data_IF_248688083033
#
_entry.id   IF_248688083033
#
_cell.length_a   1.000
_cell.length_b   1.000
_cell.length_c   1.000
_cell.angle_alpha   90.00
_cell.angle_beta   90.00
_cell.angle_gamma   90.00
#
_symmetry.space_group_name_H-M   'P 1'
#
loop_
_entity.id
_entity.type
_entity.pdbx_description
1 polymer ?
#
# COMPACT_ATOMS: atom_id res chain seq x y z
N UNK A 1 -15.82 10.78 5.01
CA UNK A 1 -14.90 11.35 5.74
C UNK A 1 -13.51 11.35 5.59
N UNK A 2 -12.68 11.56 4.32
CA UNK A 2 -11.57 11.08 4.02
C UNK A 2 -10.94 12.34 4.90
N UNK A 3 -9.47 11.60 5.74
CA UNK A 3 -8.73 12.30 6.46
C UNK A 3 -8.70 13.69 6.02
N UNK A 4 -8.93 14.66 5.24
CA UNK A 4 -8.34 15.80 4.30
C UNK A 4 -7.46 16.72 6.08
N UNK A 5 -7.59 16.32 6.82
CA UNK A 5 -7.07 17.08 8.26
C UNK A 5 -6.19 16.41 8.97
N UNK A 6 -4.92 16.46 8.58
CA UNK A 6 -4.14 16.40 9.65
C UNK A 6 -2.61 16.53 8.82
N UNK A 7 -2.49 16.33 7.79
CA UNK A 7 -1.03 16.60 7.05
C UNK A 7 -0.73 18.12 7.17
N UNK A 8 -1.64 19.06 7.67
CA UNK A 8 -1.03 20.33 8.01
C UNK A 8 -1.05 21.03 9.69
N UNK A 9 -0.84 20.16 10.39
CA UNK A 9 -0.81 20.52 11.61
C UNK A 9 0.70 19.85 12.02
N UNK A 10 1.59 20.87 11.82
CA UNK A 10 3.15 20.42 12.46
C UNK A 10 3.75 19.51 13.03
N UNK A 11 2.83 18.77 14.24
CA UNK A 11 3.65 18.46 14.94
C UNK A 11 3.14 16.69 15.43
N UNK A 12 2.07 16.38 14.61
CA UNK A 12 2.05 15.13 13.97
C UNK A 12 2.33 14.67 12.78
N UNK A 13 2.77 15.59 12.16
CA UNK A 13 3.14 15.04 10.85
C UNK A 13 4.90 15.07 11.54
N UNK A 14 5.68 15.62 12.00
CA UNK A 14 7.29 15.67 11.99
C UNK A 14 7.91 13.50 13.10
N UNK A 15 6.29 13.48 13.53
CA UNK A 15 6.60 12.20 14.06
C UNK A 15 6.34 11.28 13.37
N UNK A 16 5.38 11.62 12.31
CA UNK A 16 5.44 10.28 11.31
C UNK A 16 6.34 10.29 10.04
N UNK A 17 6.80 11.91 9.96
CA UNK A 17 8.35 11.68 8.79
C UNK A 17 9.40 11.03 9.72
N UNK A 18 9.52 11.32 11.17
CA UNK A 18 10.42 10.92 12.44
C UNK A 18 10.43 8.84 11.88
N UNK A 19 9.66 8.50 12.18
CA UNK A 19 8.83 7.37 11.95
C UNK A 19 9.47 6.80 10.65
N UNK A 20 9.56 7.22 9.19
CA UNK A 20 9.59 6.90 7.84
C UNK A 20 11.14 7.33 7.52
N UNK A 21 12.06 8.21 8.70
CA UNK A 21 13.53 8.58 8.35
C UNK A 21 14.00 7.23 9.59
N UNK A 22 13.49 6.43 10.50
CA UNK A 22 14.11 5.71 11.15
C UNK A 22 13.26 3.81 10.80
N UNK A 23 11.99 3.90 9.72
CA UNK A 23 12.14 2.50 8.92
C UNK A 23 13.17 3.05 7.90
N UNK A 24 13.64 3.82 7.00
CA UNK A 24 14.66 3.90 5.89
C UNK A 24 16.18 3.64 6.43
N UNK A 25 16.33 4.05 8.04
CA UNK A 25 17.70 3.47 8.39
C UNK A 25 17.89 1.99 8.46
N UNK A 26 16.56 1.28 9.18
CA UNK A 26 16.21 0.03 9.19
C UNK A 26 16.66 -0.88 8.06
N UNK A 27 15.79 -0.20 7.21
CA UNK A 27 15.96 -1.38 5.54
C UNK A 27 17.44 -0.68 5.15
N UNK A 28 18.02 0.20 5.04
CA UNK A 28 19.15 0.60 4.37
C UNK A 28 20.53 -0.68 5.71
N UNK A 29 20.40 -0.32 6.74
CA UNK A 29 21.32 -2.21 7.86
C UNK A 29 21.38 -2.89 7.34
N UNK A 30 19.92 -3.39 6.84
CA UNK A 30 19.33 -4.78 6.39
C UNK A 30 19.88 -4.90 5.01
N UNK A 31 19.97 -4.18 3.82
CA UNK A 31 20.35 -3.86 2.68
C UNK A 31 22.25 -3.14 2.57
N UNK A 32 22.77 -2.89 3.54
CA UNK A 32 24.64 -2.74 3.84
C UNK A 32 24.27 -1.93 3.10
N UNK A 33 23.34 -0.35 3.17
CA UNK A 33 23.57 0.77 2.49
C UNK A 33 23.58 1.96 3.79
N UNK A 34 24.02 3.00 2.73
CA UNK A 34 24.50 4.07 3.88
C UNK A 34 23.53 4.54 4.52
N UNK A 35 23.48 4.78 5.95
CA UNK A 35 22.41 5.23 7.12
C UNK A 35 22.49 7.08 6.71
N UNK A 36 20.75 7.60 6.45
CA UNK A 36 20.66 8.77 6.16
C UNK A 36 22.07 9.26 7.57
N UNK A 37 21.93 10.90 6.78
CA UNK A 37 23.08 11.32 8.11
C UNK A 37 22.14 11.54 9.29
N UNK A 38 20.97 12.31 9.34
CA UNK A 38 20.42 12.31 11.19
C UNK A 38 20.68 11.17 11.92
N UNK A 39 21.03 9.68 11.10
CA UNK A 39 20.31 8.67 12.48
C UNK A 39 22.03 8.20 12.34
N UNK A 40 22.89 8.51 11.74
CA UNK A 40 24.64 8.13 11.10
C UNK A 40 24.89 7.34 12.64
N UNK A 41 24.99 8.55 13.63
CA UNK A 41 25.33 8.66 14.86
C UNK A 41 24.91 7.33 15.73
N UNK A 42 23.72 6.77 15.79
CA UNK A 42 23.07 5.87 16.50
C UNK A 42 23.18 4.80 16.04
N UNK A 43 23.24 3.66 16.69
CA UNK A 43 23.78 2.19 17.28
C UNK A 43 22.14 1.68 16.32
N UNK A 44 22.59 0.31 15.64
CA UNK A 44 21.34 -0.22 15.32
C UNK A 44 20.25 -0.57 16.60
N UNK A 45 21.21 -0.67 17.64
CA UNK A 45 19.54 -0.78 18.56
C UNK A 45 19.04 0.54 19.20
N UNK A 46 19.55 1.65 18.99
CA UNK A 46 18.99 3.00 19.44
C UNK A 46 18.09 3.15 18.15
N UNK A 47 18.15 3.00 17.20
CA UNK A 47 17.21 2.72 16.03
C UNK A 47 16.33 1.89 15.94
N UNK A 48 16.55 0.64 16.38
CA UNK A 48 15.10 -0.09 16.78
C UNK A 48 14.63 -0.04 18.23
N UNK A 49 15.25 0.70 18.82
CA UNK A 49 14.15 1.15 20.03
C UNK A 49 13.61 2.29 19.78
N UNK A 50 13.90 3.26 18.78
CA UNK A 50 13.23 4.40 18.46
C UNK A 50 12.23 4.43 17.31
N UNK A 51 12.27 3.46 16.57
CA UNK A 51 11.52 2.66 16.15
C UNK A 51 10.05 2.23 16.93
N UNK A 52 10.08 1.38 17.64
CA UNK A 52 9.71 0.44 18.77
C UNK A 52 8.49 1.55 19.60
N UNK A 53 9.62 2.60 19.63
CA UNK A 53 8.59 3.53 20.90
C UNK A 53 7.41 4.45 19.58
N UNK A 54 8.42 4.48 18.38
CA UNK A 54 7.18 5.64 17.71
C UNK A 54 6.08 4.32 16.96
N UNK A 55 6.50 3.42 16.17
CA UNK A 55 5.58 2.51 16.19
C UNK A 55 4.18 2.14 17.84
N UNK A 56 4.57 2.30 18.97
CA UNK A 56 3.62 1.96 19.68
C UNK A 56 2.81 3.22 20.10
N UNK A 57 3.46 4.27 20.02
CA UNK A 57 2.84 5.80 20.30
C UNK A 57 1.96 5.92 18.84
N UNK A 58 2.64 5.97 17.56
CA UNK A 58 1.41 6.07 16.36
C UNK A 58 0.41 5.39 15.96
N UNK A 59 0.98 3.83 16.36
CA UNK A 59 0.29 2.47 15.86
C UNK A 59 -0.15 2.72 14.47
N UNK A 60 1.41 2.39 13.59
CA UNK A 60 1.17 2.74 11.99
C UNK A 60 1.17 1.49 11.76
N UNK A 61 1.40 0.57 12.17
CA UNK A 61 1.16 -0.49 11.72
C UNK A 61 -0.22 -1.02 11.84
N UNK A 62 -0.74 -0.61 12.96
CA UNK A 62 -2.68 -1.45 12.98
C UNK A 62 -3.32 -0.43 11.74
N UNK A 63 -2.34 1.36 11.93
CA UNK A 63 -3.24 2.15 10.67
C UNK A 63 -2.99 1.21 9.01
N UNK A 64 -1.72 0.74 8.93
CA UNK A 64 -1.18 0.49 7.32
C UNK A 64 -1.98 -0.95 7.59
N UNK A 65 -2.20 -2.08 8.01
CA UNK A 65 -3.19 -3.27 7.99
C UNK A 65 -4.53 -2.97 7.62
N UNK A 66 -4.93 -1.73 8.83
CA UNK A 66 -6.11 -1.61 8.12
C UNK A 66 -6.81 -0.86 6.95
N UNK A 67 -5.52 -0.49 6.29
CA UNK A 67 -5.62 -0.49 4.55
C UNK A 67 -4.75 -1.30 3.56
N UNK A 68 -4.63 -2.57 4.19
CA UNK A 68 -3.89 -3.52 2.91
C UNK A 68 -5.36 -4.15 2.49
N UNK A 69 -5.75 -3.61 1.22
CA UNK A 69 -6.76 -3.85 0.48
C UNK A 69 -7.20 -5.62 0.61
N UNK A 70 -8.63 -5.76 0.30
CA UNK A 70 -8.74 -7.24 0.34
C UNK A 70 -9.33 -7.22 -1.60
N UNK A 71 -8.43 -8.08 -2.29
CA UNK A 71 -8.58 -7.89 -3.57
C UNK A 71 -9.51 -8.85 -3.87
N UNK A 72 -10.61 -8.62 -3.92
CA UNK A 72 -11.70 -9.67 -4.42
C UNK A 72 -11.45 -10.19 -5.76
N UNK A 73 -10.74 -11.00 -6.27
CA UNK A 73 -11.41 -11.64 -7.43
C UNK A 73 -12.80 -12.30 -7.57
N UNK A 74 -13.87 -11.37 -8.48
CA UNK A 74 -15.34 -11.83 -8.81
C UNK A 74 -14.57 -13.36 -9.51
N UNK A 75 -15.44 -14.18 -9.14
CA UNK A 75 -15.39 -15.68 -9.63
C UNK A 75 -14.68 -15.84 -11.09
N UNK A 76 -13.58 -16.83 -11.17
CA UNK A 76 -13.41 -17.70 -12.10
C UNK A 76 -12.55 -17.00 -12.98
N UNK A 77 -11.14 -16.13 -12.48
CA UNK A 77 -9.98 -16.02 -13.15
C UNK A 77 -9.16 -16.05 -12.45
N UNK A 78 -9.03 -17.20 -12.02
CA UNK A 78 -7.38 -18.01 -11.52
C UNK A 78 -6.69 -18.18 -13.29
N UNK A 79 -5.67 -17.16 -13.77
CA UNK A 79 -4.82 -17.70 -15.20
C UNK A 79 -5.68 -17.51 -16.69
N UNK A 80 -5.99 -16.30 -16.74
CA UNK A 80 -6.01 -15.84 -18.17
C UNK A 80 -5.19 -15.13 -18.54
N UNK A 81 -4.01 -15.77 -18.98
CA UNK A 81 -2.65 -15.20 -19.92
C UNK A 81 -3.01 -14.50 -21.44
N UNK A 82 -3.88 -13.46 -21.07
CA UNK A 82 -4.53 -12.90 -22.42
C UNK A 82 -5.01 -10.84 -22.02
N UNK A 83 -3.90 -10.39 -22.60
CA UNK A 83 -3.88 -9.09 -23.14
C UNK A 83 -5.51 -8.61 -23.09
N UNK A 84 -6.07 -7.75 -22.65
CA UNK A 84 -7.45 -7.11 -22.08
C UNK A 84 -7.86 -6.18 -21.15
N UNK A 85 -8.62 -5.52 -20.95
CA UNK A 85 -9.23 -5.05 -19.84
C UNK A 85 -9.74 -5.48 -19.00
N UNK A 86 -9.35 -4.24 -17.79
CA UNK A 86 -9.36 -4.79 -16.09
C UNK A 86 -10.47 -3.56 -16.07
N UNK A 87 -11.80 -4.04 -15.41
CA UNK A 87 -12.75 -2.89 -14.53
C UNK A 87 -11.80 -2.76 -12.97
N UNK A 88 -11.25 -2.09 -12.88
CA UNK A 88 -10.77 -1.82 -11.38
C UNK A 88 -12.05 -0.87 -10.09
N UNK A 89 -12.49 -1.78 -9.18
CA UNK A 89 -13.22 -0.71 -8.38
C UNK A 89 -12.14 -1.11 -6.69
N UNK A 90 -11.88 0.57 -6.34
CA UNK A 90 -11.36 0.77 -5.17
C UNK A 90 -12.29 1.40 -4.50
N UNK A 91 -12.70 0.34 -3.04
CA UNK A 91 -13.82 1.16 -1.72
C UNK A 91 -12.94 1.15 -1.08
N UNK A 92 -12.73 2.95 -0.33
CA UNK A 92 -11.93 2.95 0.53
C UNK A 92 -12.84 2.86 1.78
N UNK A 93 -14.17 2.60 1.66
CA UNK A 93 -14.81 2.62 3.44
C UNK A 93 -14.51 1.20 3.57
N UNK A 94 -14.99 0.30 2.36
CA UNK A 94 -14.86 -1.67 3.09
C UNK A 94 -13.37 -1.63 2.96
N UNK A 95 -12.48 -1.23 2.59
CA UNK A 95 -11.05 -1.29 2.53
C UNK A 95 -10.69 -2.81 1.25
N UNK A 96 -11.52 -2.51 0.02
CA UNK A 96 -11.56 -3.74 -0.53
C UNK A 96 -11.26 -3.27 -1.78
N UNK A 97 -10.72 -3.82 -2.97
CA UNK A 97 -10.47 -3.61 -4.23
C UNK A 97 -11.25 -4.87 -4.85
N UNK A 98 -12.05 -4.31 -5.92
CA UNK A 98 -12.45 -5.78 -6.73
C UNK A 98 -11.73 -5.18 -8.05
N UNK A 99 -11.70 -6.28 -8.87
CA UNK A 99 -11.73 -6.18 -10.07
C UNK A 99 -12.57 -7.23 -10.71
N UNK A 100 -12.74 -7.20 -12.25
CA UNK A 100 -13.42 -7.51 -13.57
C UNK A 100 -12.89 -7.19 -14.46
N UNK A 101 -11.93 -8.56 -15.06
CA UNK A 101 -11.14 -8.93 -16.23
C UNK A 101 -12.51 -8.95 -17.14
N UNK A 102 -11.67 -8.49 -18.62
CA UNK A 102 -12.27 -8.46 -19.91
C UNK A 102 -11.89 -8.86 -20.92
N UNK A 103 -11.75 -9.90 -21.80
CA UNK A 103 -10.57 -9.99 -23.04
C UNK A 103 -10.42 -9.13 -24.10
N UNK A 104 -9.78 -8.92 -24.80
CA UNK A 104 -9.88 -7.63 -25.73
C UNK A 104 -11.10 -7.75 -26.67
N UNK A 105 -11.70 -8.36 -27.05
CA UNK A 105 -12.68 -9.26 -27.77
C UNK A 105 -14.12 -8.13 -27.15
N UNK A 106 -13.95 -7.98 -25.88
CA UNK A 106 -15.04 -7.47 -24.96
C UNK A 106 -14.89 -5.95 -24.78
N UNK A 107 -13.86 -5.01 -25.30
CA UNK A 107 -13.38 -3.58 -25.35
C UNK A 107 -14.81 -2.93 -25.26
N UNK A 108 -16.02 -3.12 -25.75
CA UNK A 108 -17.31 -2.42 -25.88
C UNK A 108 -18.37 -2.48 -24.44
N UNK A 109 -17.82 -3.91 -24.24
CA UNK A 109 -18.45 -3.92 -23.28
C UNK A 109 -18.01 -3.95 -22.05
N UNK A 110 -16.51 -3.31 -21.87
CA UNK A 110 -15.80 -2.99 -20.78
C UNK A 110 -16.04 -1.78 -20.43
N UNK A 111 -16.17 -0.91 -21.70
CA UNK A 111 -16.18 0.66 -21.69
C UNK A 111 -17.80 0.73 -21.30
N UNK A 112 -18.81 0.13 -21.93
CA UNK A 112 -20.57 0.19 -21.38
C UNK A 112 -20.73 -0.43 -19.79
N UNK A 113 -19.55 -1.26 -19.02
CA UNK A 113 -19.60 -1.25 -17.97
C UNK A 113 -19.03 -0.25 -16.94
N UNK A 114 -17.84 0.22 -17.30
CA UNK A 114 -17.02 1.16 -17.01
C UNK A 114 -17.83 2.79 -16.72
N UNK A 115 -18.45 3.21 -17.92
CA UNK A 115 -19.25 3.96 -17.81
C UNK A 115 -20.96 4.21 -17.03
N UNK A 116 -21.27 2.93 -17.07
CA UNK A 116 -22.07 2.55 -15.94
C UNK A 116 -21.99 2.55 -13.94
N UNK A 117 -20.89 2.32 -14.22
CA UNK A 117 -20.39 2.39 -12.56
C UNK A 117 -19.79 3.76 -12.40
N UNK A 118 -19.15 4.38 -13.13
CA UNK A 118 -18.26 5.49 -13.01
C UNK A 118 -19.58 6.55 -13.11
N UNK A 119 -21.17 6.38 -13.69
CA UNK A 119 -22.45 7.35 -14.11
C UNK A 119 -22.75 7.16 -12.48
N UNK A 120 -22.85 5.38 -11.80
CA UNK A 120 -23.14 5.64 -10.47
C UNK A 120 -22.60 5.35 -9.44
N UNK A 121 -21.56 5.83 -9.05
CA UNK A 121 -20.97 6.19 -8.44
C UNK A 121 -20.11 7.73 -8.40
N UNK A 122 -20.61 8.36 -9.31
CA UNK A 122 -19.62 9.79 -9.03
C UNK A 122 -19.57 10.50 -8.64
N UNK A 123 -20.99 10.58 -7.20
CA UNK A 123 -20.39 11.51 -6.13
C UNK A 123 -19.99 11.08 -4.99
N UNK A 124 -19.53 9.54 -4.77
CA UNK A 124 -19.59 8.58 -3.97
C UNK A 124 -17.96 8.76 -3.70
N UNK A 125 -17.18 9.96 -2.80
CA UNK A 125 -16.00 10.36 -2.34
C UNK A 125 -15.26 8.82 -1.84
N UNK A 126 -16.08 7.60 -1.69
CA UNK A 126 -15.47 6.45 -1.19
C UNK A 126 -15.04 5.46 -2.55
N UNK A 127 -15.87 5.68 -3.19
CA UNK A 127 -15.37 4.52 -4.73
C UNK A 127 -14.16 5.04 -5.68
N UNK A 128 -13.57 4.69 -6.20
CA UNK A 128 -12.54 4.90 -7.43
C UNK A 128 -12.82 4.17 -8.29
N UNK A 129 -13.07 4.93 -9.75
CA UNK A 129 -12.95 3.26 -10.42
C UNK A 129 -12.64 3.68 -11.64
N UNK A 130 -11.76 2.88 -11.68
CA UNK A 130 -11.00 2.80 -13.35
C UNK A 130 -10.79 1.55 -14.16
N UNK A 131 -11.02 2.45 -15.58
CA UNK A 131 -10.38 0.90 -16.21
C UNK A 131 -9.25 1.18 -16.98
N UNK A 132 -8.55 -0.08 -16.93
CA UNK A 132 -7.28 0.04 -17.33
C UNK A 132 -7.07 -1.42 -18.50
N UNK A 133 -6.32 -0.95 -19.10
CA UNK A 133 -5.75 -1.99 -20.42
C UNK A 133 -4.23 -2.92 -19.77
N UNK A 134 -4.00 -3.65 -19.86
CA UNK A 134 -3.53 -4.54 -19.37
C UNK A 134 -2.60 -6.01 -19.70
N UNK A 135 -1.12 -6.22 -19.83
CA UNK A 135 -1.27 -7.50 -20.39
C UNK A 135 -1.41 -8.96 -19.55
N UNK A 136 -0.92 -8.60 -18.06
CA UNK A 136 -1.36 -9.28 -17.44
C UNK A 136 -1.61 -8.52 -16.03
N UNK A 137 -2.14 -9.51 -14.87
CA UNK A 137 -2.02 -8.97 -13.41
C UNK A 137 -1.26 -8.32 -12.88
N UNK A 138 0.08 -8.93 -12.81
CA UNK A 138 1.33 -7.89 -13.03
C UNK A 138 1.60 -7.06 -13.17
N UNK A 139 1.44 -6.32 -14.48
CA UNK A 139 1.50 -5.22 -15.51
C UNK A 139 0.45 -4.61 -14.34
N UNK A 140 -0.55 -5.00 -14.34
CA UNK A 140 -1.47 -4.15 -13.42
C UNK A 140 -1.38 -3.84 -12.47
N UNK A 141 -0.62 -4.31 -11.69
CA UNK A 141 -0.21 -4.37 -10.21
C UNK A 141 0.83 -3.02 -10.06
N UNK A 142 1.73 -3.51 -11.21
CA UNK A 142 3.22 -2.24 -11.28
C UNK A 142 2.15 -0.71 -12.03
N UNK A 143 1.42 -0.54 -12.69
CA UNK A 143 0.65 0.63 -13.24
C UNK A 143 -0.55 1.52 -12.21
N UNK A 144 -0.87 -0.11 -11.28
CA UNK A 144 -2.04 0.78 -10.35
C UNK A 144 -1.75 0.24 -9.08
N UNK A 145 -0.67 0.76 -8.42
CA UNK A 145 -0.29 -0.14 -7.06
C UNK A 145 -1.40 0.33 -5.80
N UNK A 146 -1.89 1.53 -6.35
CA UNK A 146 -3.00 2.23 -4.72
C UNK A 146 -3.69 1.18 -5.10
N UNK A 147 -4.15 0.49 -5.82
CA UNK A 147 -5.61 -0.79 -5.72
C UNK A 147 -5.26 -1.88 -5.66
N UNK A 148 -3.81 -2.12 -4.95
CA UNK A 148 -2.99 -3.70 -4.57
C UNK A 148 -2.49 -3.48 -3.64
N UNK A 149 -2.67 -2.52 -2.62
CA UNK A 149 -1.79 -2.03 -1.43
C UNK A 149 -1.73 -3.19 -0.37
N UNK A 150 -0.82 -3.88 -0.29
CA UNK A 150 -0.22 -4.83 0.93
C UNK A 150 0.61 -4.53 1.64
N UNK A 151 0.26 -4.20 2.92
CA UNK A 151 1.43 -3.34 3.99
C UNK A 151 1.75 -4.12 4.13
N UNK A 152 1.31 -6.07 4.47
CA UNK A 152 2.38 -6.75 5.47
C UNK A 152 3.51 -7.16 4.83
N UNK A 153 3.62 -7.05 3.60
CA UNK A 153 5.37 -6.66 2.76
C UNK A 153 6.19 -6.21 3.81
N UNK A 154 5.86 -4.94 4.08
CA UNK A 154 6.46 -3.63 4.79
C UNK A 154 6.38 -3.78 5.92
N UNK A 155 5.34 -3.64 6.85
CA UNK A 155 4.91 -4.68 8.37
C UNK A 155 6.11 -5.93 8.61
N UNK A 156 6.30 -6.76 7.89
CA UNK A 156 6.57 -8.27 7.86
C UNK A 156 8.54 -8.02 8.19
N UNK A 157 8.71 -6.90 6.88
CA UNK A 157 10.30 -6.56 6.68
C UNK A 157 10.95 -5.75 8.00
N UNK A 158 9.99 -4.97 8.46
CA UNK A 158 10.47 -4.19 9.47
C UNK A 158 10.37 -5.27 10.89
N UNK A 159 9.09 -6.07 11.10
CA UNK A 159 9.74 -6.90 12.03
C UNK A 159 10.66 -7.88 11.95
N UNK A 160 11.15 -8.31 10.96
CA UNK A 160 12.33 -8.93 10.78
C UNK A 160 13.56 -8.21 11.01
N UNK A 161 13.46 -7.15 10.36
CA UNK A 161 15.12 -6.54 10.61
C UNK A 161 15.28 -6.07 12.52
N UNK A 162 14.30 -5.70 12.70
CA UNK A 162 13.98 -5.34 13.95
C UNK A 162 14.77 -6.84 15.25
N UNK A 163 14.54 -7.85 14.78
CA UNK A 163 14.40 -8.84 15.64
C UNK A 163 15.73 -9.43 15.15
N UNK A 164 16.04 -9.53 13.99
CA UNK A 164 18.00 -9.94 13.65
C UNK A 164 18.71 -8.46 14.30
N UNK A 165 18.57 -7.77 14.57
CA UNK A 165 19.63 -6.37 14.94
C UNK A 165 19.31 -6.61 16.54
N UNK A 166 18.12 -7.14 17.21
CA UNK A 166 18.38 -7.46 18.83
C UNK A 166 18.85 -9.02 18.85
N UNK A 167 19.02 -9.70 17.87
CA UNK A 167 19.76 -10.84 18.29
C UNK A 167 21.04 -10.74 17.83
N UNK A 168 21.33 -10.11 17.20
CA UNK A 168 22.97 -10.03 16.77
C UNK A 168 23.79 -8.89 17.39
N UNK A 169 22.99 -8.36 18.82
CA UNK A 169 23.80 -7.29 19.64
C UNK A 169 23.12 -8.16 21.19
N UNK A 170 22.70 -9.15 21.06
CA UNK A 170 22.73 -10.06 22.18
C UNK A 170 23.68 -10.99 22.48
#
# INVERSE_FOLDING_TARGET
MIEKSSFKTGLGDEKFKQFFRVCSALFSIQEKQPIIACLRDKSPQEIVQEFELLEAELGVFDKLAAFTSVVKATSGVENKKSNGYYLLILDTEKKATSFIPFEHTQSQLAEQMYMLMEGKEKNNPNIDVVLAAAGDMKDLRTAYPNYFVDTKAFISNLKSICASIKHQYN
#
